data_IF_007674585103
#
_entry.id   IF_007674585103
#
_cell.length_a   1.000
_cell.length_b   1.000
_cell.length_c   1.000
_cell.angle_alpha   90.00
_cell.angle_beta   90.00
_cell.angle_gamma   90.00
#
_symmetry.space_group_name_H-M   'P 1'
#
loop_
_entity.id
_entity.type
_entity.pdbx_description
1 polymer ?
#
# COMPACT_ATOMS: atom_id res chain seq x y z
N UNK A 1 33.94 -42.12 41.52
CA UNK A 1 33.21 -40.38 41.47
C UNK A 1 33.24 -40.08 40.41
N UNK A 2 32.62 -40.08 39.72
CA UNK A 2 33.28 -39.58 38.09
C UNK A 2 32.18 -38.87 37.32
N UNK A 3 31.18 -37.83 37.24
CA UNK A 3 30.42 -37.44 36.48
C UNK A 3 30.78 -36.84 35.02
N UNK A 4 30.05 -37.71 34.04
CA UNK A 4 29.95 -37.03 32.44
C UNK A 4 28.89 -36.02 32.99
N UNK A 5 29.06 -34.75 32.10
CA UNK A 5 28.52 -34.16 31.66
C UNK A 5 27.28 -34.61 30.30
N UNK A 6 26.21 -34.38 30.82
CA UNK A 6 25.20 -34.76 29.65
C UNK A 6 25.06 -33.29 28.63
N UNK A 7 25.33 -32.84 27.56
CA UNK A 7 25.75 -32.04 26.23
C UNK A 7 24.32 -32.51 25.55
N UNK A 8 23.08 -31.68 25.90
CA UNK A 8 21.62 -31.56 25.52
C UNK A 8 22.33 -30.59 24.31
N UNK A 9 22.31 -31.22 22.54
CA UNK A 9 22.24 -30.23 21.37
C UNK A 9 20.88 -30.08 21.40
N UNK A 10 20.33 -28.89 21.20
CA UNK A 10 19.09 -27.55 21.01
C UNK A 10 19.31 -27.45 19.45
N UNK A 11 18.41 -28.41 18.56
CA UNK A 11 18.23 -28.37 17.13
C UNK A 11 17.66 -27.39 16.74
N UNK A 12 18.24 -25.91 16.46
CA UNK A 12 17.37 -24.77 15.69
C UNK A 12 16.68 -25.52 14.59
N UNK A 13 14.91 -25.81 14.55
CA UNK A 13 14.05 -25.67 13.12
C UNK A 13 14.07 -24.22 12.40
N UNK A 14 15.22 -23.81 11.31
CA UNK A 14 15.24 -23.25 10.65
C UNK A 14 13.31 -23.27 9.42
N UNK A 15 12.74 -23.11 10.64
CA UNK A 15 11.45 -22.61 9.19
C UNK A 15 11.44 -21.73 8.28
N UNK A 16 11.43 -21.80 6.53
CA UNK A 16 11.30 -21.80 5.49
C UNK A 16 10.17 -20.47 5.57
N UNK A 17 10.49 -19.48 5.77
CA UNK A 17 9.67 -18.29 5.70
C UNK A 17 9.06 -18.07 4.26
N UNK A 18 8.20 -18.15 4.05
CA UNK A 18 7.68 -18.04 2.77
C UNK A 18 8.18 -16.93 2.20
N UNK A 19 8.72 -16.84 0.88
CA UNK A 19 9.49 -16.14 0.00
C UNK A 19 8.13 -15.64 -0.84
N UNK A 20 7.73 -13.98 -0.17
CA UNK A 20 7.20 -13.36 -1.14
C UNK A 20 7.63 -13.28 -2.49
N UNK A 21 6.53 -14.63 -3.90
CA UNK A 21 6.88 -14.17 -4.61
C UNK A 21 6.66 -12.96 -5.35
N UNK A 22 7.32 -11.56 -5.55
CA UNK A 22 6.82 -10.22 -6.09
C UNK A 22 7.10 -10.77 -7.52
N UNK A 23 5.72 -10.23 -8.06
CA UNK A 23 5.89 -10.71 -9.69
C UNK A 23 6.67 -9.54 -10.19
N UNK A 24 7.33 -10.16 -11.35
CA UNK A 24 7.90 -8.50 -12.32
C UNK A 24 7.81 -7.72 -12.70
N UNK A 25 8.20 -6.22 -12.54
CA UNK A 25 7.73 -5.32 -12.92
C UNK A 25 7.34 -4.79 -14.57
N UNK A 26 6.55 -5.72 -15.06
CA UNK A 26 6.15 -5.75 -16.55
C UNK A 26 5.33 -4.62 -16.52
N UNK A 27 5.84 -3.36 -17.32
CA UNK A 27 4.81 -2.54 -17.88
C UNK A 27 3.22 -2.95 -18.17
N UNK A 28 2.24 -2.36 -18.04
CA UNK A 28 1.06 -3.32 -18.02
C UNK A 28 0.31 -2.93 -19.08
N UNK A 29 -0.32 -3.37 -19.47
CA UNK A 29 -1.96 -2.59 -20.06
C UNK A 29 -2.55 -1.90 -19.32
N UNK A 30 -3.19 -0.46 -19.69
CA UNK A 30 -4.38 0.58 -18.65
C UNK A 30 -5.21 -0.20 -18.66
N UNK A 31 -5.35 -1.35 -18.99
CA UNK A 31 -7.17 -2.04 -18.34
C UNK A 31 -6.65 -3.22 -17.38
N UNK A 32 -5.28 -3.83 -17.57
CA UNK A 32 -4.91 -4.85 -16.59
C UNK A 32 -4.59 -3.66 -15.24
N UNK A 33 -4.21 -2.71 -15.65
CA UNK A 33 -3.95 -1.74 -14.09
C UNK A 33 -5.23 -1.65 -13.73
N UNK A 34 -6.02 -1.41 -14.21
CA UNK A 34 -7.85 -1.11 -13.52
C UNK A 34 -8.45 -2.20 -13.37
N UNK A 35 -7.61 -3.40 -13.39
CA UNK A 35 -8.24 -4.55 -12.65
C UNK A 35 -7.39 -4.64 -11.34
N UNK A 36 -6.35 -4.09 -11.19
CA UNK A 36 -5.41 -4.02 -10.22
C UNK A 36 -5.75 -3.09 -9.16
N UNK A 37 -6.69 -1.99 -9.70
CA UNK A 37 -6.57 -0.65 -8.83
C UNK A 37 -7.97 -0.85 -7.88
N UNK A 38 -8.96 -2.18 -8.35
CA UNK A 38 -9.92 -2.71 -7.53
C UNK A 38 -10.06 -3.72 -6.23
N UNK A 39 -10.45 -4.01 -5.31
CA UNK A 39 -10.76 -5.09 -4.59
C UNK A 39 -11.77 -5.11 -3.74
N UNK A 40 -12.35 -5.85 -3.55
CA UNK A 40 -13.64 -6.04 -2.55
C UNK A 40 -12.63 -6.53 -1.72
N UNK A 41 -13.77 -6.19 -0.42
CA UNK A 41 -13.52 -7.05 1.49
C UNK A 41 -14.85 -7.06 1.44
N UNK A 42 -14.80 -8.20 2.68
CA UNK A 42 -16.07 -8.45 3.80
C UNK A 42 -15.65 -8.73 4.89
N UNK A 43 -16.87 -8.17 6.05
CA UNK A 43 -16.75 -8.59 7.28
C UNK A 43 -16.23 -7.52 8.18
N UNK A 44 -16.16 -6.34 7.07
CA UNK A 44 -15.22 -4.83 7.68
C UNK A 44 -16.27 -3.72 7.87
N UNK A 45 -16.59 -2.96 8.65
CA UNK A 45 -17.62 -1.47 8.16
C UNK A 45 -16.25 -0.52 7.71
N UNK A 46 -16.97 0.37 7.21
CA UNK A 46 -16.28 2.00 6.64
C UNK A 46 -15.47 2.55 7.26
N UNK A 47 -15.83 2.74 8.45
CA UNK A 47 -14.81 2.89 9.64
C UNK A 47 -13.56 2.14 10.25
N UNK A 48 -13.44 0.75 9.94
CA UNK A 48 -12.28 0.14 10.06
C UNK A 48 -11.79 -0.06 9.19
N UNK A 49 -11.98 -0.05 7.42
CA UNK A 49 -11.67 -0.05 6.34
C UNK A 49 -11.03 1.03 6.23
N UNK A 50 -11.52 2.23 7.11
CA UNK A 50 -10.70 3.45 6.97
C UNK A 50 -9.14 4.11 7.73
N UNK A 51 -9.32 3.21 9.02
CA UNK A 51 -8.14 2.80 10.22
C UNK A 51 -7.08 2.35 9.59
N UNK A 52 -7.65 0.92 8.36
CA UNK A 52 -7.08 -0.10 8.35
C UNK A 52 -5.75 0.74 7.10
N UNK A 53 -6.66 1.19 6.46
CA UNK A 53 -6.16 2.04 4.88
C UNK A 53 -5.04 3.05 5.71
N UNK A 54 -5.40 4.42 6.70
CA UNK A 54 -4.45 4.71 7.21
C UNK A 54 -3.22 4.09 7.11
N UNK A 55 -3.80 3.00 8.34
CA UNK A 55 -2.09 2.44 9.10
C UNK A 55 -1.44 1.55 7.33
N UNK A 56 -2.30 1.07 6.75
CA UNK A 56 -1.71 0.37 5.70
C UNK A 56 -0.69 1.24 4.85
N UNK A 57 -1.07 2.57 4.53
CA UNK A 57 -0.49 3.54 4.29
C UNK A 57 1.37 4.47 4.87
N UNK A 58 0.71 4.60 5.82
CA UNK A 58 1.97 4.68 6.87
C UNK A 58 3.16 3.21 7.27
N UNK A 59 2.36 2.52 6.88
CA UNK A 59 3.42 1.18 7.44
C UNK A 59 4.46 0.99 6.04
N UNK A 60 3.73 1.38 4.62
CA UNK A 60 4.31 1.77 3.72
C UNK A 60 5.17 2.65 3.09
N UNK A 61 5.40 3.85 4.38
CA UNK A 61 6.13 5.05 4.32
C UNK A 61 5.17 6.03 3.51
N UNK A 62 3.84 5.32 3.35
CA UNK A 62 3.24 7.36 2.78
C UNK A 62 2.69 7.93 3.73
N UNK A 63 2.78 9.74 3.52
CA UNK A 63 2.45 10.52 4.66
C UNK A 63 1.36 10.80 4.38
N UNK A 64 0.13 10.69 4.83
CA UNK A 64 -1.20 10.96 4.83
C UNK A 64 -1.21 12.65 4.38
N UNK A 65 -2.29 13.05 3.35
CA UNK A 65 -2.14 14.44 3.37
C UNK A 65 -3.80 14.65 3.16
N UNK A 66 -4.57 14.08 3.72
CA UNK A 66 -5.94 14.11 3.56
C UNK A 66 -6.69 13.27 3.94
N UNK A 67 -7.84 12.63 4.40
CA UNK A 67 -8.87 12.06 4.81
C UNK A 67 -10.22 12.33 5.14
N UNK A 68 -11.18 11.87 4.74
CA UNK A 68 -12.28 12.08 5.10
C UNK A 68 -13.36 10.92 5.26
N UNK A 69 -13.56 10.90 6.44
CA UNK A 69 -14.25 9.34 7.09
C UNK A 69 -15.92 9.46 6.11
N UNK A 70 -16.29 10.66 5.84
CA UNK A 70 -17.91 10.57 4.66
C UNK A 70 -17.41 10.37 4.08
N UNK A 71 -16.60 10.34 2.96
CA UNK A 71 -16.19 10.18 1.70
C UNK A 71 -15.76 8.42 1.37
N UNK A 72 -15.23 8.02 2.53
CA UNK A 72 -14.24 7.25 2.81
C UNK A 72 -13.19 7.77 1.63
N UNK A 73 -12.28 8.51 1.96
CA UNK A 73 -11.48 9.14 0.99
C UNK A 73 -10.12 8.83 1.95
N UNK A 74 -9.04 8.82 1.49
CA UNK A 74 -7.65 9.02 1.92
C UNK A 74 -6.85 9.07 0.81
N UNK A 75 -5.95 10.38 1.05
CA UNK A 75 -5.00 10.77 0.09
C UNK A 75 -3.57 10.71 0.86
N UNK A 76 -3.07 9.90 0.07
CA UNK A 76 -1.06 10.34 0.60
C UNK A 76 -0.54 10.09 -0.42
N UNK A 77 0.99 10.66 0.25
CA UNK A 77 2.16 10.67 -0.52
C UNK A 77 3.32 9.99 0.40
N UNK A 78 4.25 9.31 -0.85
CA UNK A 78 5.35 9.15 -0.97
C UNK A 78 6.55 9.48 -1.97
N UNK A 79 7.32 10.83 -1.09
CA UNK A 79 8.77 10.72 -1.88
C UNK A 79 9.65 10.00 -2.24
N UNK A 80 10.08 10.07 -3.10
CA UNK A 80 11.22 8.82 -3.87
C UNK A 80 12.62 9.94 -4.31
N UNK A 81 13.54 10.64 -3.44
CA UNK A 81 14.19 11.82 -3.48
C UNK A 81 15.10 10.67 -4.82
N UNK A 82 15.53 9.74 -4.39
CA UNK A 82 16.57 9.24 -5.47
C UNK A 82 15.96 8.91 -7.03
N UNK A 83 14.62 8.43 -6.45
CA UNK A 83 14.05 8.57 -8.59
C UNK A 83 13.32 9.97 -8.70
N UNK A 84 13.84 10.88 -8.08
CA UNK A 84 12.88 12.43 -8.48
C UNK A 84 11.68 12.22 -8.62
N UNK A 85 10.70 11.23 -7.75
CA UNK A 85 9.53 11.55 -8.00
C UNK A 85 8.95 11.47 -6.49
N UNK A 86 7.60 11.62 -6.60
CA UNK A 86 6.34 11.74 -5.23
C UNK A 86 5.24 10.80 -6.16
N UNK A 87 5.15 9.16 -5.25
CA UNK A 87 3.78 8.61 -5.69
C UNK A 87 2.74 9.63 -4.98
N UNK A 88 1.72 9.83 -5.55
CA UNK A 88 0.68 10.21 -5.25
C UNK A 88 -0.91 9.50 -5.11
N UNK A 89 -0.90 8.77 -3.66
CA UNK A 89 -2.36 7.64 -3.74
C UNK A 89 -3.60 8.38 -3.26
N UNK A 90 -4.48 7.99 -4.00
CA UNK A 90 -5.98 7.89 -3.75
C UNK A 90 -6.06 6.71 -3.11
N UNK A 91 -7.31 6.49 -2.59
CA UNK A 91 -8.01 5.36 -1.87
C UNK A 91 -9.39 6.00 -1.43
N UNK A 92 -10.20 5.06 -1.87
CA UNK A 92 -11.79 5.49 -2.14
C UNK A 92 -12.47 4.13 -1.55
N UNK A 93 -13.19 4.45 -0.64
CA UNK A 93 -14.00 2.94 0.40
C UNK A 93 -15.22 3.19 0.23
N UNK A 94 -15.71 2.40 -0.58
CA UNK A 94 -17.23 2.36 -0.86
C UNK A 94 -18.18 1.39 -0.24
N UNK A 95 -18.70 1.35 0.55
CA UNK A 95 -19.64 0.28 1.53
C UNK A 95 -20.79 -0.12 0.16
N UNK A 96 -20.69 -1.23 0.43
CA UNK A 96 -22.13 -1.55 -0.58
C UNK A 96 -22.78 -2.16 0.23
N UNK A 97 -24.36 -1.37 0.42
CA UNK A 97 -25.61 -1.45 1.85
C UNK A 97 -26.11 -2.58 1.39
N UNK A 98 -26.19 -3.33 0.04
CA UNK A 98 -27.13 -4.04 -0.20
C UNK A 98 -26.67 -5.88 -0.05
N UNK A 99 -25.17 -5.80 0.59
CA UNK A 99 -24.10 -7.43 0.49
C UNK A 99 -23.81 -6.86 1.77
N UNK A 100 -23.48 -8.32 2.67
CA UNK A 100 -23.06 -8.15 4.36
C UNK A 100 -21.77 -7.43 4.53
N UNK A 101 -21.58 -6.63 5.40
CA UNK A 101 -20.68 -5.76 5.37
C UNK A 101 -19.37 -5.83 4.36
N UNK A 102 -19.64 -5.52 3.02
CA UNK A 102 -18.90 -5.42 2.17
C UNK A 102 -18.41 -3.92 1.99
N UNK A 103 -17.18 -4.04 1.41
CA UNK A 103 -16.15 -2.91 1.23
C UNK A 103 -16.04 -3.04 -0.12
N UNK A 104 -15.94 -2.22 -1.14
CA UNK A 104 -14.43 -2.27 -2.29
C UNK A 104 -14.09 -0.95 -2.20
N UNK A 105 -13.18 -1.17 -2.28
CA UNK A 105 -11.88 -0.21 -2.24
C UNK A 105 -10.99 -0.22 -3.69
N UNK A 106 -10.59 1.27 -3.37
CA UNK A 106 -10.47 1.61 -5.24
C UNK A 106 -8.73 2.63 -4.68
N UNK A 107 -8.09 2.00 -5.01
CA UNK A 107 -6.79 2.46 -4.95
C UNK A 107 -6.27 3.04 -6.17
N UNK A 108 -6.18 4.36 -6.68
CA UNK A 108 -5.40 4.99 -7.62
C UNK A 108 -3.66 5.59 -7.41
N UNK A 109 -3.47 5.18 -8.07
CA UNK A 109 -1.54 5.78 -8.17
C UNK A 109 -1.21 6.70 -9.17
N UNK A 110 -0.76 7.54 -9.10
CA UNK A 110 0.27 8.54 -10.03
C UNK A 110 1.53 9.17 -9.25
N UNK A 111 1.82 9.35 -10.47
CA UNK A 111 3.95 9.54 -10.06
C UNK A 111 4.02 11.22 -10.88
N UNK A 112 4.06 11.68 -9.85
CA UNK A 112 4.27 13.19 -10.11
C UNK A 112 5.92 13.62 -9.99
N UNK A 113 6.63 14.08 -11.16
CA UNK A 113 7.86 14.41 -10.21
C UNK A 113 7.77 15.65 -9.46
N UNK A 114 9.21 15.41 -8.67
CA UNK A 114 9.52 15.62 -7.06
C UNK A 114 11.36 16.61 -7.86
N UNK A 115 11.09 18.09 -7.77
CA UNK A 115 12.40 18.74 -7.81
C UNK A 115 13.02 19.42 -6.87
N UNK A 116 14.25 19.99 -6.87
CA UNK A 116 15.30 20.13 -5.88
C UNK A 116 16.16 21.58 -5.90
N UNK A 117 15.95 22.04 -5.49
CA UNK A 117 16.85 23.58 -5.54
C UNK A 117 16.36 24.18 -7.03
N UNK A 118 17.18 25.41 -7.55
CA UNK A 118 17.05 26.25 -8.73
C UNK A 118 15.76 25.86 -9.74
N UNK A 119 15.49 24.07 -9.41
CA UNK A 119 14.52 24.03 -10.91
C UNK A 119 13.13 23.83 -10.16
N UNK A 120 13.23 23.20 -9.13
CA UNK A 120 12.24 23.82 -8.08
C UNK A 120 11.53 25.07 -7.89
N UNK A 121 12.52 26.33 -7.76
CA UNK A 121 12.49 27.32 -7.97
C UNK A 121 11.76 27.84 -9.27
N UNK A 122 12.62 27.43 -9.93
CA UNK A 122 11.96 27.74 -11.53
C UNK A 122 10.59 27.95 -11.88
N UNK A 123 10.46 26.73 -11.54
CA UNK A 123 8.72 26.10 -11.58
C UNK A 123 7.39 26.55 -10.90
N UNK A 124 7.90 27.41 -9.40
CA UNK A 124 7.03 28.56 -9.08
C UNK A 124 6.19 29.34 -9.86
N UNK A 125 5.43 28.40 -10.53
CA UNK A 125 4.40 29.76 -11.39
C UNK A 125 3.98 29.07 -12.83
N UNK A 126 4.64 27.93 -12.91
CA UNK A 126 4.13 26.64 -13.99
C UNK A 126 3.12 25.93 -13.73
N UNK A 127 2.36 25.73 -15.03
CA UNK A 127 1.38 24.74 -14.66
C UNK A 127 2.04 23.58 -14.63
N UNK A 128 1.21 22.13 -13.33
CA UNK A 128 2.33 21.30 -13.23
C UNK A 128 2.18 20.23 -14.15
N UNK A 129 3.65 19.63 -14.15
CA UNK A 129 4.13 18.67 -15.57
C UNK A 129 3.28 17.45 -15.05
N UNK A 130 2.62 16.86 -16.00
CA UNK A 130 1.29 15.67 -15.93
C UNK A 130 1.63 14.46 -15.07
N UNK A 131 0.63 14.46 -13.98
CA UNK A 131 0.88 13.48 -13.55
C UNK A 131 0.67 12.49 -14.53
N UNK A 132 1.52 11.26 -14.23
CA UNK A 132 1.40 9.87 -14.69
C UNK A 132 0.32 8.74 -13.70
N UNK A 133 -0.43 7.84 -14.50
CA UNK A 133 -0.80 6.71 -13.65
C UNK A 133 0.53 5.94 -13.63
N UNK A 134 0.31 5.33 -12.28
CA UNK A 134 1.78 4.40 -12.02
C UNK A 134 1.28 3.06 -12.71
N UNK A 135 1.69 2.30 -13.66
CA UNK A 135 1.76 1.32 -14.51
C UNK A 135 2.51 0.14 -13.96
N UNK A 136 3.26 -0.18 -12.72
CA UNK A 136 4.11 -1.13 -11.89
C UNK A 136 2.67 -1.88 -11.80
N UNK A 137 2.77 -2.78 -11.67
CA UNK A 137 1.41 -3.65 -10.74
C UNK A 137 1.88 -3.93 -9.80
N UNK A 138 3.34 -4.28 -9.10
CA UNK A 138 3.72 -4.87 -7.81
C UNK A 138 3.20 -3.42 -6.68
N UNK A 139 3.18 -2.20 -6.58
CA UNK A 139 2.57 -0.95 -5.82
C UNK A 139 1.37 -1.21 -5.48
N UNK A 140 0.40 -2.05 -6.51
CA UNK A 140 -1.11 -2.00 -6.25
C UNK A 140 -0.87 -3.27 -5.35
N UNK A 141 -0.43 -4.33 -5.78
CA UNK A 141 -0.59 -6.14 -5.32
C UNK A 141 0.39 -5.49 -3.40
N UNK A 142 0.95 -4.68 -3.41
CA UNK A 142 1.93 -4.51 -1.97
C UNK A 142 0.82 -3.87 -1.18
N UNK A 143 0.59 -2.78 -1.64
CA UNK A 143 -0.90 -2.46 -0.95
C UNK A 143 -1.94 -2.99 -0.96
N UNK A 144 -2.42 -3.81 -1.68
CA UNK A 144 -3.94 -5.03 -0.96
C UNK A 144 -3.60 -5.97 0.01
N UNK A 145 -2.20 -6.08 -0.44
CA UNK A 145 -1.62 -7.66 0.45
C UNK A 145 -1.29 -6.86 2.20
N UNK A 146 -0.68 -5.79 2.03
CA UNK A 146 -0.41 -5.28 3.53
C UNK A 146 -2.14 -4.71 4.29
N UNK A 147 -2.97 -4.12 3.23
CA UNK A 147 -4.57 -3.79 3.58
C UNK A 147 -5.22 -5.21 4.20
N UNK A 148 -5.15 -6.42 3.29
CA UNK A 148 -5.56 -7.49 3.58
C UNK A 148 -4.98 -8.27 4.75
N UNK A 149 -3.54 -8.52 4.97
CA UNK A 149 -2.90 -8.84 6.25
C UNK A 149 -3.67 -7.98 7.92
N UNK A 150 -3.52 -6.90 7.84
CA UNK A 150 -3.96 -5.79 8.49
C UNK A 150 -5.65 -5.94 8.98
N UNK A 151 -6.22 -6.67 7.99
CA UNK A 151 -7.36 -6.79 8.37
C UNK A 151 -7.72 -7.61 9.41
N UNK A 152 -6.71 -9.25 9.17
CA UNK A 152 -7.00 -10.52 9.42
C UNK A 152 -6.55 -10.22 11.21
N UNK A 153 -5.48 -9.33 11.15
CA UNK A 153 -4.80 -9.30 12.69
C UNK A 153 -5.92 -8.45 13.39
N UNK A 154 -6.22 -7.33 12.86
CA UNK A 154 -7.48 -6.52 13.51
C UNK A 154 -9.47 -7.50 13.70
N UNK A 155 -9.13 -8.44 13.35
CA UNK A 155 -10.22 -9.49 13.22
C UNK A 155 -10.00 -10.38 15.07
N UNK A 156 -9.19 -10.58 15.62
CA UNK A 156 -8.74 -11.82 16.72
C UNK A 156 -8.72 -10.32 17.96
#
# INVERSE_FOLDING_TARGET
MSLYKSFFILTLALNPFPIAVYAQDIVTSPLAIRALQTREFTGINQAQALSIGIATFQDLGFIITESSASLGLIKANQTRPDENTIIQATLTLVPNPGKEAKITCRLSLSYSPFYYGEEGANLAGQPPRQSSTVQSPILYQQFFNAFSYSIHINKT
#
